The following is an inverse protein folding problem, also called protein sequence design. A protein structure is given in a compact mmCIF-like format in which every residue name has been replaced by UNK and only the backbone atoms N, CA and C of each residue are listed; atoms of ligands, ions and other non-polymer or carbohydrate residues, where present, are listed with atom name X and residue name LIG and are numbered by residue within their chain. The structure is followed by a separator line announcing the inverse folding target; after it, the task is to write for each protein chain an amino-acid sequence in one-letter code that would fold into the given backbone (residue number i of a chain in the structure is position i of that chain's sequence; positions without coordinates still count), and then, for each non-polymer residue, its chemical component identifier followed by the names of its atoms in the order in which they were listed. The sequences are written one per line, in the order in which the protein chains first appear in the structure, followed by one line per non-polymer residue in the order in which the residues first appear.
data_IF_212743888601
#
_entry.id   IF_212743888601
#
_cell.length_a   1.000
_cell.length_b   1.000
_cell.length_c   1.000
_cell.angle_alpha   90.00
_cell.angle_beta   90.00
_cell.angle_gamma   90.00
#
_symmetry.space_group_name_H-M   'P 1'
#
loop_
_entity.id
_entity.type
_entity.pdbx_description
1 polymer ?
#
# COMPACT_ATOMS: atom_id res chain seq x y z
N UNK A 1 67.30 -25.37 -25.39
CA UNK A 1 66.59 -24.35 -24.89
C UNK A 1 65.54 -24.47 -23.83
N UNK A 2 66.07 -24.50 -22.77
CA UNK A 2 65.38 -25.20 -21.28
C UNK A 2 64.02 -25.17 -20.89
N UNK A 3 63.47 -26.35 -20.74
CA UNK A 3 62.23 -26.70 -20.40
C UNK A 3 61.54 -25.74 -19.08
N UNK A 4 62.82 -25.94 -17.73
CA UNK A 4 62.75 -24.95 -16.80
C UNK A 4 62.58 -23.74 -16.71
N UNK A 5 63.00 -22.89 -17.93
CA UNK A 5 62.69 -21.57 -18.28
C UNK A 5 60.98 -21.63 -19.13
N UNK A 6 60.64 -22.40 -19.89
CA UNK A 6 59.60 -21.99 -20.36
C UNK A 6 57.80 -22.56 -19.20
N UNK A 7 58.55 -23.36 -18.47
CA UNK A 7 57.64 -23.82 -16.99
C UNK A 7 57.44 -22.43 -16.03
N UNK A 8 58.19 -21.76 -15.76
CA UNK A 8 58.31 -20.22 -15.26
C UNK A 8 57.95 -18.85 -16.07
N UNK A 9 58.18 -19.22 -17.09
CA UNK A 9 57.34 -18.40 -18.10
C UNK A 9 55.94 -18.28 -17.75
N UNK A 10 55.54 -19.83 -18.32
CA UNK A 10 54.05 -19.93 -18.63
C UNK A 10 53.47 -19.12 -17.41
N UNK A 11 53.70 -20.03 -15.87
CA UNK A 11 53.42 -19.36 -14.82
C UNK A 11 53.33 -17.94 -14.40
N UNK A 12 54.02 -17.24 -14.60
CA UNK A 12 54.14 -15.65 -14.58
C UNK A 12 53.25 -15.23 -15.99
N UNK A 13 53.17 -15.71 -16.83
CA UNK A 13 51.97 -15.21 -17.73
C UNK A 13 50.70 -15.91 -17.04
N UNK A 14 50.24 -16.97 -16.46
CA UNK A 14 49.07 -17.49 -15.60
C UNK A 14 48.94 -16.73 -14.53
N UNK A 15 49.88 -16.05 -13.83
CA UNK A 15 49.35 -15.33 -12.54
C UNK A 15 49.15 -14.04 -13.51
N UNK A 16 50.06 -13.29 -14.34
CA UNK A 16 49.83 -11.87 -14.91
C UNK A 16 47.93 -12.22 -15.32
N UNK A 17 47.62 -12.95 -16.18
CA UNK A 17 46.13 -13.19 -16.92
C UNK A 17 45.29 -13.29 -15.39
N UNK A 18 45.59 -13.70 -14.14
CA UNK A 18 44.95 -13.97 -13.20
C UNK A 18 44.58 -13.01 -12.53
N UNK A 19 45.88 -12.14 -12.17
CA UNK A 19 45.56 -10.96 -12.25
C UNK A 19 45.40 -9.73 -12.57
N UNK A 20 44.97 -10.07 -13.83
CA UNK A 20 43.95 -8.69 -14.72
C UNK A 20 42.35 -9.27 -14.57
N UNK A 21 42.39 -10.69 -14.86
CA UNK A 21 40.92 -10.93 -14.45
C UNK A 21 40.08 -10.76 -13.66
N UNK A 22 41.10 -10.53 -11.95
CA UNK A 22 40.49 -10.06 -10.87
C UNK A 22 40.45 -8.75 -11.02
N UNK A 23 41.37 -7.57 -11.59
CA UNK A 23 41.31 -5.95 -11.73
C UNK A 23 39.68 -5.52 -12.45
N UNK A 24 40.17 -6.50 -13.64
CA UNK A 24 38.81 -6.29 -14.54
C UNK A 24 37.33 -6.41 -13.80
N UNK A 25 37.04 -7.43 -12.63
CA UNK A 25 35.94 -7.44 -11.94
C UNK A 25 35.87 -6.44 -11.21
N UNK A 26 36.82 -5.64 -10.66
CA UNK A 26 37.43 -5.07 -9.85
C UNK A 26 37.26 -2.68 -10.45
N UNK A 27 37.45 -3.07 -11.85
CA UNK A 27 37.34 -2.21 -12.56
C UNK A 27 35.69 -1.22 -12.72
N UNK A 28 35.68 -0.15 -11.89
CA UNK A 28 34.46 0.85 -12.19
C UNK A 28 33.57 1.04 -13.39
N UNK A 29 34.68 1.28 -14.34
CA UNK A 29 34.23 0.94 -15.63
C UNK A 29 32.82 -0.27 -15.98
N UNK A 30 33.35 -1.08 -15.62
CA UNK A 30 32.98 -2.48 -16.07
C UNK A 30 31.78 -2.82 -15.19
N UNK A 31 31.22 -2.85 -13.59
CA UNK A 31 30.92 -2.54 -13.17
C UNK A 31 30.22 -1.38 -13.01
N UNK A 32 29.90 -0.30 -13.77
CA UNK A 32 28.70 0.38 -14.28
C UNK A 32 28.18 0.19 -15.32
N UNK A 33 28.97 -0.37 -16.35
CA UNK A 33 28.57 -1.18 -17.67
C UNK A 33 27.55 -2.13 -17.15
N UNK A 34 28.31 -3.35 -16.81
CA UNK A 34 26.98 -4.37 -15.88
C UNK A 34 25.87 -4.03 -15.33
N UNK A 35 26.17 -3.49 -14.40
CA UNK A 35 25.23 -2.70 -13.48
C UNK A 35 23.84 -2.11 -14.07
N UNK A 36 24.42 -1.42 -15.35
CA UNK A 36 23.26 -0.50 -16.16
C UNK A 36 22.18 -1.66 -16.57
N UNK A 37 20.52 -1.01 -15.99
CA UNK A 37 19.61 -1.71 -16.26
C UNK A 37 19.10 -2.15 -17.78
N UNK A 38 18.04 -3.25 -17.67
CA UNK A 38 18.05 -3.89 -19.25
C UNK A 38 16.73 -2.98 -19.47
N UNK A 39 16.08 -2.08 -19.05
CA UNK A 39 15.09 -1.76 -18.99
C UNK A 39 14.75 -0.37 -17.96
N UNK A 40 14.43 0.55 -18.98
CA UNK A 40 13.99 1.67 -17.67
C UNK A 40 12.43 2.29 -18.38
N UNK A 41 12.05 2.57 -17.58
CA UNK A 41 10.77 3.29 -17.17
C UNK A 41 10.60 4.23 -17.37
N UNK A 42 10.13 5.37 -17.95
CA UNK A 42 9.88 6.92 -17.44
C UNK A 42 8.32 7.08 -17.98
N UNK A 43 7.64 8.34 -17.43
CA UNK A 43 6.65 8.97 -17.99
C UNK A 43 7.18 10.51 -18.81
N UNK A 44 6.03 10.47 -20.04
CA UNK A 44 6.36 11.11 -21.16
C UNK A 44 6.64 12.50 -19.95
N UNK A 45 7.33 13.62 -21.11
CA UNK A 45 7.94 14.60 -20.92
C UNK A 45 8.71 14.86 -19.20
N UNK A 46 9.32 13.58 -18.86
CA UNK A 46 9.81 13.58 -17.65
C UNK A 46 11.92 13.38 -18.24
N UNK A 47 12.45 13.40 -17.33
CA UNK A 47 14.01 13.34 -17.76
C UNK A 47 14.69 12.76 -16.40
N UNK A 48 15.11 11.53 -17.02
CA UNK A 48 15.84 10.52 -16.34
C UNK A 48 17.63 9.92 -16.32
N UNK A 49 18.49 10.26 -15.35
CA UNK A 49 19.45 10.15 -15.65
C UNK A 49 19.82 8.43 -15.30
N UNK A 50 20.85 7.95 -16.52
CA UNK A 50 21.36 6.97 -16.49
C UNK A 50 23.01 7.14 -16.04
N UNK A 51 23.64 6.58 -15.34
CA UNK A 51 25.13 6.62 -15.02
C UNK A 51 25.59 5.80 -16.13
N UNK A 52 26.91 6.26 -16.82
CA UNK A 52 27.31 6.13 -17.90
C UNK A 52 28.72 6.38 -18.00
N UNK A 53 29.65 5.67 -18.51
CA UNK A 53 31.42 6.06 -18.89
C UNK A 53 30.77 7.49 -19.71
N UNK A 54 32.21 8.52 -19.71
CA UNK A 54 32.70 9.25 -21.08
C UNK A 54 33.00 8.91 -22.33
N UNK A 55 33.40 7.44 -22.45
CA UNK A 55 33.49 6.57 -23.56
C UNK A 55 32.28 6.03 -24.12
N UNK A 56 31.08 5.97 -23.57
CA UNK A 56 30.40 5.22 -23.98
C UNK A 56 29.31 6.75 -24.72
N UNK A 57 29.09 6.05 -25.62
CA UNK A 57 27.71 7.05 -26.85
C UNK A 57 26.72 6.61 -26.57
N UNK A 58 25.58 7.26 -26.59
CA UNK A 58 24.02 6.32 -26.86
C UNK A 58 23.33 7.12 -27.58
N UNK A 59 22.61 6.14 -28.28
CA UNK A 59 21.09 6.96 -29.69
C UNK A 59 20.30 5.81 -28.80
N UNK A 60 19.06 7.09 -29.04
CA UNK A 60 17.65 6.14 -29.45
C UNK A 60 17.54 5.76 -30.69
N UNK A 61 16.79 4.40 -30.93
CA UNK A 61 16.36 4.21 -32.09
C UNK A 61 15.46 4.87 -32.49
N UNK A 62 14.11 5.55 -31.65
CA UNK A 62 13.33 6.56 -32.00
C UNK A 62 13.32 7.72 -31.60
N UNK A 63 13.92 9.03 -32.00
CA UNK A 63 13.77 10.37 -31.19
C UNK A 63 12.36 10.61 -30.97
N UNK A 64 11.13 10.18 -31.88
CA UNK A 64 10.34 10.08 -31.30
C UNK A 64 9.52 10.16 -29.75
N UNK A 65 10.24 8.80 -29.43
CA UNK A 65 9.95 8.71 -28.05
C UNK A 65 10.45 9.22 -27.22
N UNK A 66 11.93 8.97 -27.46
CA UNK A 66 12.93 9.89 -26.38
C UNK A 66 14.49 10.08 -26.85
N UNK A 67 14.92 11.38 -26.96
CA UNK A 67 16.62 11.29 -27.18
C UNK A 67 17.26 11.06 -25.75
N UNK A 68 18.65 11.08 -26.27
CA UNK A 68 19.80 10.78 -25.21
C UNK A 68 20.76 11.89 -25.19
N UNK A 69 20.89 12.97 -24.65
CA UNK A 69 22.43 13.72 -24.06
C UNK A 69 23.23 13.35 -23.54
N UNK A 70 24.28 14.05 -23.31
CA UNK A 70 25.57 13.69 -22.41
C UNK A 70 25.11 14.90 -21.46
N UNK A 71 25.06 14.06 -19.91
CA UNK A 71 25.50 14.99 -18.48
C UNK A 71 26.84 15.75 -18.38
N UNK A 72 27.36 16.36 -19.16
CA UNK A 72 28.93 17.02 -18.64
C UNK A 72 29.43 17.06 -17.14
N UNK A 73 28.09 17.22 -15.87
CA UNK A 73 28.64 17.89 -14.79
C UNK A 73 28.44 16.52 -14.03
N UNK A 74 28.13 15.32 -14.23
CA UNK A 74 27.92 13.97 -13.17
C UNK A 74 28.52 13.12 -14.19
N UNK A 75 29.01 12.69 -15.50
CA UNK A 75 29.65 11.92 -15.95
C UNK A 75 28.42 10.77 -16.18
N UNK A 76 27.85 11.34 -16.94
CA UNK A 76 25.82 10.75 -17.05
C UNK A 76 25.47 10.86 -18.59
N UNK A 77 24.52 10.30 -18.67
CA UNK A 77 23.60 9.96 -20.17
C UNK A 77 22.21 10.63 -19.50
N UNK A 78 21.71 12.08 -20.22
CA UNK A 78 20.30 12.07 -20.09
C UNK A 78 19.49 11.74 -21.01
N UNK A 79 18.52 10.78 -20.24
CA UNK A 79 16.87 10.64 -21.44
C UNK A 79 16.31 11.43 -20.64
N UNK A 80 16.30 12.06 -22.40
CA UNK A 80 14.64 13.08 -22.29
C UNK A 80 13.46 12.32 -22.96
N UNK A 81 12.41 11.87 -22.18
CA UNK A 81 11.22 11.56 -23.25
C UNK A 81 10.27 12.24 -23.49
N UNK A 82 9.57 12.18 -24.61
CA UNK A 82 8.89 12.85 -25.39
C UNK A 82 7.51 12.16 -26.21
N UNK A 83 7.31 11.03 -25.88
CA UNK A 83 6.43 10.34 -26.52
C UNK A 83 6.03 8.61 -25.85
N UNK A 84 4.78 8.88 -25.40
CA UNK A 84 4.36 7.36 -25.03
C UNK A 84 4.43 6.21 -26.57
N UNK A 85 5.41 5.85 -25.85
CA UNK A 85 5.84 3.94 -26.54
C UNK A 85 7.27 3.75 -26.03
N UNK A 86 7.57 2.73 -26.84
CA UNK A 86 9.06 1.77 -26.35
C UNK A 86 9.81 2.18 -27.67
N UNK A 87 11.10 2.04 -27.24
CA UNK A 87 12.29 2.01 -27.78
C UNK A 87 13.48 1.63 -27.64
N UNK A 88 14.72 1.53 -28.11
CA UNK A 88 15.59 0.88 -28.12
C UNK A 88 16.79 1.84 -27.41
N UNK A 89 17.38 2.16 -26.39
CA UNK A 89 18.36 2.60 -26.16
C UNK A 89 19.76 2.13 -26.29
N UNK A 90 20.62 2.20 -27.75
CA UNK A 90 21.87 1.67 -28.02
C UNK A 90 23.09 2.54 -27.48
N UNK A 91 23.74 1.42 -26.21
CA UNK A 91 25.14 1.97 -25.96
C UNK A 91 26.15 1.42 -27.24
N UNK A 92 26.93 2.42 -27.39
CA UNK A 92 28.00 2.07 -28.32
C UNK A 92 29.48 2.45 -27.81
N UNK A 93 30.41 1.81 -27.84
CA UNK A 93 31.93 2.11 -27.95
C UNK A 93 33.00 2.17 -29.38
N UNK A 94 33.21 3.02 -29.42
CA UNK A 94 34.10 2.90 -30.43
C UNK A 94 33.46 3.17 -31.81
N UNK A 95 32.00 3.36 -31.93
CA UNK A 95 31.07 3.04 -32.96
C UNK A 95 30.49 1.57 -33.29
N UNK A 96 30.66 1.31 -32.69
CA UNK A 96 30.15 -0.42 -32.39
C UNK A 96 29.19 -0.40 -30.98
N UNK A 97 27.77 -0.90 -31.40
CA UNK A 97 26.94 -0.90 -30.65
C UNK A 97 27.31 -2.67 -29.08
N UNK A 98 27.28 -2.06 -28.31
CA UNK A 98 27.86 -2.97 -26.97
C UNK A 98 26.83 -3.30 -26.46
N UNK A 99 25.16 -2.68 -26.13
CA UNK A 99 24.26 -3.24 -25.33
C UNK A 99 23.24 -2.26 -26.05
N UNK A 100 22.19 -3.01 -25.37
CA UNK A 100 20.90 -2.32 -25.97
C UNK A 100 20.35 -2.15 -24.36
N UNK A 101 19.45 -0.70 -24.34
CA UNK A 101 18.46 -0.58 -22.79
C UNK A 101 17.24 -0.72 -23.32
N UNK A 102 16.04 -1.38 -23.26
CA UNK A 102 14.80 -0.94 -23.55
C UNK A 102 14.26 0.39 -22.55
N UNK A 103 14.00 1.40 -23.29
CA UNK A 103 13.26 2.39 -23.22
C UNK A 103 11.70 2.67 -22.97
N UNK A 104 10.96 2.04 -21.98
CA UNK A 104 9.70 2.26 -21.96
C UNK A 104 8.95 3.37 -21.96
N UNK A 105 8.54 4.44 -22.34
CA UNK A 105 8.20 6.03 -22.01
C UNK A 105 6.36 5.64 -22.04
N UNK A 106 5.74 5.72 -20.75
CA UNK A 106 4.21 5.98 -19.98
C UNK A 106 3.78 7.32 -20.33
N UNK A 107 2.64 7.27 -20.49
CA UNK A 107 1.80 9.03 -20.81
C UNK A 107 1.92 9.30 -19.39
N UNK A 108 1.90 10.70 -19.54
CA UNK A 108 1.96 11.48 -18.24
C UNK A 108 1.05 10.63 -17.23
N UNK A 109 0.99 10.87 -16.19
CA UNK A 109 0.01 10.29 -14.89
C UNK A 109 0.01 10.73 -13.95
N UNK A 110 -0.63 11.70 -13.52
CA UNK A 110 -1.33 12.62 -12.20
C UNK A 110 -1.77 12.28 -11.37
N UNK A 111 -1.68 12.54 -10.05
CA UNK A 111 -2.99 12.70 -8.95
C UNK A 111 -2.41 13.87 -8.06
N UNK A 112 -4.09 14.04 -7.65
CA UNK A 112 -4.07 14.88 -6.68
C UNK A 112 -3.68 14.52 -5.29
N UNK A 113 -2.76 14.87 -4.44
CA UNK A 113 -2.63 14.11 -3.15
C UNK A 113 -3.51 14.60 -2.09
N UNK A 114 -3.67 13.78 -1.38
CA UNK A 114 -4.46 13.89 0.06
C UNK A 114 -4.27 14.38 0.83
N UNK A 115 -4.06 13.73 2.04
CA UNK A 115 -3.88 14.58 3.35
C UNK A 115 -5.26 14.76 4.41
N UNK A 116 -6.16 14.81 3.53
CA UNK A 116 -7.36 15.21 4.74
C UNK A 116 -7.74 13.97 5.36
N UNK A 117 -7.98 13.72 6.92
CA UNK A 117 -8.63 13.00 7.64
C UNK A 117 -9.88 12.15 7.03
N UNK A 118 -10.20 11.10 7.15
CA UNK A 118 -11.55 10.71 6.67
C UNK A 118 -11.93 9.85 8.07
N UNK A 119 -13.41 9.62 8.06
CA UNK A 119 -13.79 8.65 8.75
C UNK A 119 -14.15 7.21 7.85
N UNK A 120 -14.06 6.16 8.46
CA UNK A 120 -14.07 4.85 7.51
C UNK A 120 -15.05 4.28 7.91
N UNK A 121 -16.46 3.73 7.44
CA UNK A 121 -17.13 2.45 7.54
C UNK A 121 -17.33 1.24 6.68
N UNK A 122 -16.72 0.10 7.52
CA UNK A 122 -17.02 -1.06 6.34
C UNK A 122 -17.97 -2.10 6.85
N UNK A 123 -18.71 -2.41 6.46
CA UNK A 123 -19.47 -3.41 6.50
C UNK A 123 -19.13 -4.66 5.91
N UNK A 124 -18.92 -6.01 6.98
CA UNK A 124 -19.02 -7.18 6.29
C UNK A 124 -19.57 -8.16 5.58
N UNK A 125 -18.93 -8.91 5.00
CA UNK A 125 -20.27 -9.71 3.97
C UNK A 125 -20.92 -10.49 5.21
N UNK A 126 -21.46 -10.60 5.44
CA UNK A 126 -22.03 -11.22 6.59
C UNK A 126 -21.82 -11.27 7.61
N UNK A 127 -21.88 -12.03 8.60
CA UNK A 127 -21.53 -11.25 9.98
C UNK A 127 -20.58 -11.66 11.13
N UNK A 128 -19.24 -11.31 10.91
CA UNK A 128 -18.03 -12.38 11.46
C UNK A 128 -18.31 -12.71 13.01
N UNK A 129 -17.65 -13.85 13.50
CA UNK A 129 -17.57 -13.99 14.62
C UNK A 129 -16.50 -13.48 15.26
N UNK A 130 -16.33 -12.79 16.31
CA UNK A 130 -15.16 -12.40 17.16
C UNK A 130 -14.74 -12.77 18.45
N UNK A 131 -16.03 -13.67 19.08
CA UNK A 131 -15.44 -14.54 20.00
C UNK A 131 -17.10 -15.28 21.01
N UNK A 132 -16.65 -16.08 21.87
CA UNK A 132 -17.57 -17.05 22.45
C UNK A 132 -17.90 -16.12 23.93
N UNK A 133 -19.07 -16.86 24.00
CA UNK A 133 -19.84 -16.22 25.08
C UNK A 133 -20.13 -17.46 25.63
N UNK A 134 -19.98 -17.82 27.36
CA UNK A 134 -20.77 -18.80 27.88
C UNK A 134 -21.88 -18.08 28.77
N UNK A 135 -22.86 -19.00 28.35
CA UNK A 135 -24.30 -18.79 29.11
C UNK A 135 -24.41 -19.77 30.25
N UNK A 136 -25.18 -19.16 30.90
CA UNK A 136 -25.28 -20.02 32.33
C UNK A 136 -25.92 -20.79 32.02
N UNK A 137 -26.62 -21.93 31.99
CA UNK A 137 -27.90 -22.79 32.00
C UNK A 137 -28.01 -23.96 33.27
N UNK A 138 -29.49 -24.25 33.27
CA UNK A 138 -29.31 -24.82 34.38
C UNK A 138 -28.27 -26.39 34.11
N UNK A 139 -28.23 -26.70 33.25
CA UNK A 139 -26.90 -28.04 33.52
C UNK A 139 -25.18 -27.41 33.14
N UNK A 140 -25.31 -26.07 33.67
CA UNK A 140 -24.00 -25.65 33.35
C UNK A 140 -23.55 -24.80 32.42
N UNK A 141 -22.55 -24.12 32.55
CA UNK A 141 -21.69 -23.28 31.55
C UNK A 141 -22.21 -23.75 29.84
N UNK A 142 -22.10 -22.91 29.03
CA UNK A 142 -22.25 -23.67 27.74
C UNK A 142 -22.41 -22.42 26.44
N UNK A 143 -21.30 -22.68 25.66
CA UNK A 143 -21.19 -21.48 24.28
C UNK A 143 -22.09 -22.68 23.35
N UNK A 144 -23.21 -22.41 22.90
CA UNK A 144 -23.93 -23.18 21.77
C UNK A 144 -23.43 -23.39 20.39
N UNK A 145 -22.81 -21.61 20.09
CA UNK A 145 -21.60 -21.89 19.02
C UNK A 145 -20.41 -22.34 19.24
N UNK A 146 -20.23 -22.27 20.45
CA UNK A 146 -18.63 -23.35 20.28
C UNK A 146 -18.78 -24.62 20.07
N UNK A 147 -19.80 -24.78 20.48
CA UNK A 147 -20.28 -26.52 20.59
C UNK A 147 -20.57 -27.33 18.99
N UNK A 148 -20.79 -25.84 18.54
CA UNK A 148 -21.47 -26.08 17.50
C UNK A 148 -20.25 -25.86 16.08
N UNK A 149 -19.06 -25.88 16.64
CA UNK A 149 -17.80 -25.73 16.23
C UNK A 149 -16.96 -24.65 15.36
N UNK A 150 -18.61 -23.38 15.82
CA UNK A 150 -18.09 -22.36 14.72
C UNK A 150 -17.03 -21.53 15.97
N UNK A 151 -15.89 -21.23 14.70
CA UNK A 151 -14.43 -20.46 15.36
C UNK A 151 -14.56 -18.99 15.15
N UNK A 152 -13.54 -18.30 15.85
CA UNK A 152 -13.37 -16.71 15.93
C UNK A 152 -12.82 -16.93 14.27
N UNK A 153 -13.21 -16.10 13.84
CA UNK A 153 -13.05 -15.20 12.35
C UNK A 153 -13.80 -16.16 11.36
N UNK A 154 -14.97 -16.66 11.54
CA UNK A 154 -16.09 -16.86 10.68
C UNK A 154 -16.72 -16.06 10.37
N UNK A 155 -17.41 -15.93 8.91
CA UNK A 155 -18.50 -15.60 9.07
C UNK A 155 -19.60 -15.86 8.51
N UNK A 156 -20.57 -15.58 9.40
CA UNK A 156 -21.70 -16.16 9.42
C UNK A 156 -22.64 -15.50 8.28
N UNK A 157 -23.13 -16.36 6.78
CA UNK A 157 -23.49 -15.89 5.68
C UNK A 157 -24.67 -16.15 5.46
N UNK A 158 -25.62 -17.45 5.71
CA UNK A 158 -26.79 -17.79 6.00
C UNK A 158 -27.04 -18.87 6.95
N UNK A 159 -28.59 -18.33 7.41
CA UNK A 159 -28.88 -19.23 8.45
C UNK A 159 -30.28 -19.25 7.99
N UNK A 160 -30.99 -20.44 8.24
CA UNK A 160 -32.06 -21.56 7.38
C UNK A 160 -32.10 -21.49 5.91
N UNK A 161 -31.10 -21.21 5.43
CA UNK A 161 -31.23 -21.04 3.88
C UNK A 161 -31.46 -19.47 3.52
N UNK A 162 -31.70 -18.69 4.18
CA UNK A 162 -31.69 -17.25 3.94
C UNK A 162 -30.49 -16.55 4.12
N UNK A 163 -29.95 -15.51 3.33
CA UNK A 163 -28.43 -14.80 3.59
C UNK A 163 -28.53 -14.28 4.53
N UNK A 164 -27.82 -13.82 5.19
CA UNK A 164 -27.30 -12.75 6.56
C UNK A 164 -26.35 -11.80 5.79
N UNK A 165 -26.63 -10.53 5.98
CA UNK A 165 -25.85 -9.40 5.79
C UNK A 165 -25.56 -8.23 6.91
N UNK A 166 -26.47 -8.56 7.68
CA UNK A 166 -26.39 -7.37 9.14
C UNK A 166 -26.87 -8.33 10.60
N UNK A 167 -26.09 -7.74 11.66
CA UNK A 167 -26.46 -8.31 12.49
C UNK A 167 -28.26 -8.34 13.28
N UNK A 168 -29.21 -7.36 12.66
CA UNK A 168 -30.37 -7.09 12.66
C UNK A 168 -30.73 -8.55 11.61
N UNK A 169 -30.21 -9.49 10.51
CA UNK A 169 -30.81 -10.31 10.35
C UNK A 169 -31.58 -11.32 11.28
N UNK A 170 -30.16 -11.87 12.17
CA UNK A 170 -29.67 -12.86 13.05
C UNK A 170 -30.78 -12.88 14.37
N UNK A 171 -31.01 -11.95 14.67
CA UNK A 171 -32.40 -11.86 16.33
C UNK A 171 -33.22 -12.94 14.96
N UNK A 172 -34.26 -12.54 14.76
CA UNK A 172 -35.43 -12.85 14.42
C UNK A 172 -35.22 -14.52 14.26
N UNK A 173 -34.19 -14.83 13.80
CA UNK A 173 -34.18 -16.73 13.80
C UNK A 173 -33.39 -17.50 14.77
N UNK A 174 -32.91 -16.66 15.76
CA UNK A 174 -32.57 -17.03 17.18
C UNK A 174 -33.67 -17.26 17.71
N UNK A 175 -34.88 -16.01 18.16
CA UNK A 175 -36.08 -16.25 18.73
C UNK A 175 -36.83 -17.36 18.32
N UNK A 176 -37.19 -17.38 16.60
CA UNK A 176 -38.38 -18.57 16.40
C UNK A 176 -37.62 -20.15 16.85
N UNK A 177 -35.74 -20.17 16.50
CA UNK A 177 -35.51 -21.37 17.04
C UNK A 177 -35.84 -21.38 18.42
N UNK A 178 -35.55 -20.75 19.28
CA UNK A 178 -35.91 -20.86 21.06
C UNK A 178 -37.14 -20.90 21.25
N UNK A 179 -38.42 -20.34 20.37
CA UNK A 179 -39.75 -20.77 20.39
C UNK A 179 -39.54 -22.47 20.26
N UNK A 180 -39.72 -22.94 18.75
CA UNK A 180 -39.61 -24.28 17.77
C UNK A 180 -38.94 -25.10 18.91
N UNK A 181 -37.62 -24.71 19.17
CA UNK A 181 -36.93 -26.20 19.80
C UNK A 181 -35.96 -26.32 18.47
N UNK A 182 -35.94 -26.15 16.98
CA UNK A 182 -35.46 -26.40 15.98
C UNK A 182 -34.26 -25.98 15.95
N UNK A 183 -33.25 -26.26 15.28
CA UNK A 183 -31.99 -26.00 15.38
C UNK A 183 -31.34 -24.93 14.26
N UNK A 184 -30.70 -23.78 14.36
CA UNK A 184 -30.58 -22.88 13.54
C UNK A 184 -29.53 -24.01 12.27
N UNK A 185 -29.53 -23.91 10.82
CA UNK A 185 -28.73 -24.68 9.92
C UNK A 185 -27.77 -23.06 9.52
N UNK A 186 -26.74 -22.91 9.90
CA UNK A 186 -25.46 -21.84 9.44
C UNK A 186 -24.52 -22.76 8.47
N UNK A 187 -24.80 -21.53 7.30
CA UNK A 187 -23.98 -21.59 6.66
C UNK A 187 -22.58 -20.52 6.63
N UNK A 188 -21.47 -21.17 6.90
CA UNK A 188 -20.15 -20.58 7.81
C UNK A 188 -19.68 -19.60 6.52
N UNK A 189 -18.28 -18.99 5.94
CA UNK A 189 -17.12 -18.57 5.44
C UNK A 189 -16.27 -18.62 5.93
N UNK A 190 -14.69 -19.59 6.26
CA UNK A 190 -13.98 -19.92 6.91
C UNK A 190 -12.67 -20.31 6.07
N UNK A 191 -12.29 -19.23 6.29
CA UNK A 191 -10.56 -19.16 5.32
C UNK A 191 -10.93 -19.37 3.16
N UNK A 192 -11.88 -19.17 3.13
CA UNK A 192 -12.94 -18.94 1.82
C UNK A 192 -13.52 -20.29 1.30
N UNK A 193 -13.94 -21.63 2.53
CA UNK A 193 -14.60 -22.19 2.16
C UNK A 193 -16.12 -22.11 2.91
N UNK A 194 -17.10 -22.53 2.25
CA UNK A 194 -18.42 -23.15 3.31
C UNK A 194 -18.24 -24.10 3.57
N UNK A 195 -18.86 -23.72 5.10
CA UNK A 195 -18.84 -24.87 6.42
C UNK A 195 -20.58 -24.73 6.25
N UNK A 196 -21.05 -26.08 6.50
CA UNK A 196 -22.55 -26.17 7.52
C UNK A 196 -22.38 -26.78 8.60
N UNK A 197 -23.63 -25.96 9.85
CA UNK A 197 -23.17 -26.56 11.01
C UNK A 197 -24.66 -26.26 11.25
N UNK A 198 -24.89 -27.15 12.79
CA UNK A 198 -26.25 -26.52 13.20
C UNK A 198 -26.02 -26.52 14.56
N UNK A 199 -26.52 -25.26 14.63
CA UNK A 199 -26.78 -24.43 16.45
C UNK A 199 -27.97 -24.46 17.02
N UNK A 200 -28.19 -24.73 18.07
CA UNK A 200 -29.04 -24.91 19.11
C UNK A 200 -28.84 -23.67 19.99
N UNK A 201 -30.29 -22.45 20.24
CA UNK A 201 -29.48 -21.37 21.00
C UNK A 201 -30.07 -22.10 22.47
N UNK A 202 -29.29 -21.12 23.81
CA UNK A 202 -30.01 -21.78 24.84
C UNK A 202 -30.41 -20.44 25.48
N UNK A 203 -31.27 -21.14 26.76
CA UNK A 203 -31.61 -19.83 27.29
C UNK A 203 -30.70 -19.67 28.60
N UNK A 204 -30.39 -18.40 28.45
CA UNK A 204 -29.31 -18.13 30.22
C UNK A 204 -30.60 -18.00 31.37
N UNK A 205 -30.01 -18.07 32.37
CA UNK A 205 -30.53 -18.74 33.44
C UNK A 205 -31.08 -17.54 34.21
N UNK A 206 -31.85 -17.04 34.26
CA UNK A 206 -32.40 -15.53 34.62
C UNK A 206 -32.91 -14.35 33.81
N UNK A 207 -32.65 -14.96 32.54
CA UNK A 207 -33.42 -14.29 31.25
C UNK A 207 -34.23 -14.84 30.41
N UNK A 208 -35.52 -14.18 29.82
CA UNK A 208 -36.08 -14.64 28.78
C UNK A 208 -35.63 -14.86 27.84
N UNK A 209 -34.51 -14.39 26.98
CA UNK A 209 -33.79 -14.69 25.77
C UNK A 209 -33.36 -15.73 25.68
N UNK A 210 -33.38 -15.94 24.61
CA UNK A 210 -32.24 -17.50 24.01
C UNK A 210 -31.50 -17.00 23.39
N UNK A 211 -29.78 -17.57 23.36
CA UNK A 211 -28.62 -16.75 23.24
C UNK A 211 -28.11 -17.99 22.30
N UNK A 212 -26.78 -17.45 21.74
CA UNK A 212 -25.96 -18.22 20.56
C UNK A 212 -24.91 -18.74 21.12
N UNK A 213 -24.71 -18.19 22.21
CA UNK A 213 -22.93 -17.87 22.68
C UNK A 213 -21.91 -17.41 21.72
N UNK A 214 -22.31 -16.05 21.25
CA UNK A 214 -21.80 -16.31 19.51
C UNK A 214 -20.85 -14.47 20.07
N UNK A 215 -19.67 -13.73 20.03
CA UNK A 215 -19.93 -12.23 20.09
C UNK A 215 -19.93 -12.09 18.33
N UNK A 216 -20.49 -11.46 17.75
CA UNK A 216 -20.97 -11.33 16.72
C UNK A 216 -20.85 -9.48 16.05
N UNK A 217 -19.91 -9.30 15.16
CA UNK A 217 -20.07 -7.84 14.30
C UNK A 217 -20.19 -7.67 13.03
N UNK A 218 -20.55 -6.68 12.02
CA UNK A 218 -21.52 -6.84 11.14
C UNK A 218 -20.78 -5.77 10.27
N UNK A 219 -19.76 -5.07 11.01
CA UNK A 219 -18.86 -3.67 10.10
C UNK A 219 -17.58 -3.06 11.53
N UNK A 220 -16.94 -2.10 10.33
CA UNK A 220 -15.80 -2.05 11.51
C UNK A 220 -15.59 -0.42 10.94
N UNK A 221 -15.47 0.66 11.78
CA UNK A 221 -15.14 1.96 12.36
C UNK A 221 -13.68 2.69 12.27
N UNK A 222 -13.16 3.62 11.77
CA UNK A 222 -12.24 3.80 12.16
C UNK A 222 -11.80 5.12 11.10
N UNK A 223 -10.49 6.00 11.96
CA UNK A 223 -9.90 6.74 11.07
C UNK A 223 -8.56 7.01 10.35
N UNK A 224 -8.92 7.49 9.01
CA UNK A 224 -7.98 7.14 8.36
C UNK A 224 -7.26 8.40 7.62
N UNK A 225 -6.41 8.71 6.59
CA UNK A 225 -6.06 9.76 5.84
C UNK A 225 -6.17 9.40 4.84
N UNK A 226 -6.68 10.10 3.55
CA UNK A 226 -6.74 10.17 2.26
C UNK A 226 -5.50 10.04 1.66
N UNK A 227 -4.94 9.66 0.83
CA UNK A 227 -3.93 9.38 -0.02
C UNK A 227 -3.94 10.46 -1.22
N UNK A 228 -4.53 9.55 -2.38
CA UNK A 228 -4.60 10.15 -3.50
C UNK A 228 -6.14 10.63 -4.02
N UNK A 229 -6.39 11.32 -5.00
CA UNK A 229 -7.79 11.53 -5.45
C UNK A 229 -7.23 11.33 -7.51
N UNK A 230 -7.67 10.73 -8.02
CA UNK A 230 -7.47 10.55 -9.75
C UNK A 230 -8.46 11.62 -10.09
N UNK A 231 -8.04 12.53 -11.18
CA UNK A 231 -8.75 13.84 -11.06
C UNK A 231 -9.89 13.27 -11.86
N UNK A 232 -9.88 12.62 -13.23
CA UNK A 232 -10.79 12.18 -14.14
C UNK A 232 -11.48 11.03 -14.11
N UNK A 233 -11.17 10.55 -12.95
CA UNK A 233 -12.16 9.05 -12.70
C UNK A 233 -12.72 9.11 -10.90
N UNK A 234 -12.25 10.51 -10.28
CA UNK A 234 -12.80 10.51 -8.94
C UNK A 234 -12.48 9.00 -7.97
N UNK A 235 -11.81 7.58 -8.57
CA UNK A 235 -11.43 6.79 -7.65
C UNK A 235 -9.89 7.62 -7.61
N UNK A 236 -9.91 6.76 -5.52
CA UNK A 236 -8.97 6.95 -4.53
C UNK A 236 -8.42 6.16 -4.01
N UNK A 237 -7.66 6.19 -3.29
CA UNK A 237 -7.08 5.44 -2.59
C UNK A 237 -7.17 6.06 -0.62
N UNK A 238 -6.75 5.39 0.51
CA UNK A 238 -6.53 6.11 1.96
C UNK A 238 -5.74 4.67 2.45
N UNK A 239 -5.52 5.07 3.69
CA UNK A 239 -4.91 4.06 4.57
C UNK A 239 -3.07 3.78 4.84
N UNK A 240 -3.22 3.18 3.24
CA UNK A 240 -2.12 2.21 2.53
C UNK A 240 -1.92 0.71 3.22
N UNK A 241 -2.75 0.00 4.12
CA UNK A 241 -2.47 -0.74 4.52
C UNK A 241 -4.51 -1.66 4.66
N UNK A 242 -4.22 -2.77 4.72
CA UNK A 242 -5.61 -3.41 5.20
C UNK A 242 -6.30 -3.30 6.45
N UNK A 243 -7.57 -2.72 6.39
CA UNK A 243 -8.30 -2.81 7.47
C UNK A 243 -8.53 -4.38 8.02
N UNK A 244 -8.43 -4.72 9.46
CA UNK A 244 -8.37 -6.00 10.01
C UNK A 244 -9.30 -5.91 10.91
N UNK A 245 -9.85 -7.15 11.65
CA UNK A 245 -10.77 -7.31 13.15
C UNK A 245 -9.64 -6.90 14.02
N UNK A 246 -9.78 -5.98 14.81
CA UNK A 246 -9.06 -6.04 16.07
C UNK A 246 -8.90 -6.75 16.87
N UNK A 247 -10.08 -8.17 16.95
CA UNK A 247 -10.23 -8.92 18.23
C UNK A 247 -9.36 -10.51 17.38
N UNK A 248 -9.84 -10.37 16.06
CA UNK A 248 -9.53 -11.47 15.20
C UNK A 248 -8.54 -11.81 14.18
N UNK A 249 -7.93 -10.40 14.17
CA UNK A 249 -6.54 -9.70 13.30
C UNK A 249 -6.38 -9.60 11.98
N UNK A 250 -8.31 -10.87 11.35
CA UNK A 250 -7.87 -10.89 10.07
C UNK A 250 -8.75 -9.75 9.27
N UNK A 251 -8.41 -9.99 7.95
CA UNK A 251 -8.76 -8.60 6.72
C UNK A 251 -10.23 -8.89 7.09
N UNK A 252 -11.15 -7.76 7.28
CA UNK A 252 -12.04 -7.49 6.70
C UNK A 252 -12.85 -7.60 5.67
N UNK A 253 -13.23 -8.54 5.09
CA UNK A 253 -14.19 -8.90 3.67
C UNK A 253 -14.96 -7.81 3.54
N UNK A 254 -14.97 -7.03 2.69
CA UNK A 254 -16.07 -5.79 2.29
C UNK A 254 -16.58 -6.30 1.58
N UNK A 255 -18.41 -6.05 2.13
CA UNK A 255 -19.20 -6.17 1.18
C UNK A 255 -20.04 -4.57 0.35
N UNK A 256 -19.74 -3.60 0.85
CA UNK A 256 -19.68 -2.30 0.82
C UNK A 256 -19.31 -1.80 2.09
N UNK A 257 -18.70 -0.37 1.87
CA UNK A 257 -18.37 0.64 2.78
C UNK A 257 -18.72 2.21 2.06
N UNK A 258 -18.52 3.21 3.06
CA UNK A 258 -18.35 4.68 3.20
C UNK A 258 -17.38 5.31 3.54
N UNK A 259 -16.81 6.57 3.31
CA UNK A 259 -16.03 7.23 3.70
C UNK A 259 -16.61 8.39 3.96
N UNK A 260 -16.50 9.08 5.25
CA UNK A 260 -16.84 10.21 5.46
C UNK A 260 -15.95 11.28 5.96
N UNK A 261 -16.15 12.65 5.83
CA UNK A 261 -15.20 13.60 6.77
C UNK A 261 -15.00 13.46 8.14
N UNK A 262 -13.97 13.83 8.78
CA UNK A 262 -13.70 13.48 10.30
C UNK A 262 -12.71 14.65 10.40
N UNK A 263 -13.28 15.08 12.13
CA UNK A 263 -12.36 16.22 12.37
C UNK A 263 -11.31 15.92 13.36
N UNK A 264 -10.27 16.07 13.43
CA UNK A 264 -9.31 15.63 14.13
C UNK A 264 -9.56 16.72 15.78
N UNK A 265 -9.53 15.89 16.50
CA UNK A 265 -10.15 16.63 18.23
C UNK A 265 -8.78 17.15 19.11
N UNK A 266 -7.77 15.99 19.09
CA UNK A 266 -7.09 16.18 19.99
C UNK A 266 -5.97 14.78 19.13
N UNK A 267 -4.93 15.23 19.59
CA UNK A 267 -3.73 13.95 19.30
C UNK A 267 -3.28 13.28 21.26
N UNK A 268 -3.43 12.12 20.80
CA UNK A 268 -2.82 11.52 21.87
C UNK A 268 -1.03 11.29 21.34
N UNK A 269 -0.16 12.14 21.82
CA UNK A 269 1.04 12.00 22.08
C UNK A 269 1.83 10.67 22.15
N UNK A 270 2.34 9.97 21.16
CA UNK A 270 3.44 8.44 21.07
C UNK A 270 4.46 8.62 21.63
N UNK A 271 4.61 7.35 22.58
CA UNK A 271 6.30 7.22 23.22
C UNK A 271 6.79 5.91 22.62
N UNK A 272 7.91 5.98 22.90
CA UNK A 272 8.48 4.30 23.05
C UNK A 272 7.66 3.11 23.60
N UNK A 273 7.25 2.16 22.79
CA UNK A 273 6.35 1.36 23.39
C UNK A 273 5.33 1.75 23.09
N UNK A 274 4.57 2.77 23.04
CA UNK A 274 3.17 2.75 22.65
C UNK A 274 2.80 4.12 21.59
N UNK A 275 2.44 3.60 20.73
CA UNK A 275 2.10 4.68 19.16
C UNK A 275 1.09 5.53 19.39
N UNK A 276 0.95 6.75 19.51
CA UNK A 276 -0.26 7.43 20.12
C UNK A 276 -1.08 7.51 18.57
N UNK A 277 -1.95 8.36 18.84
CA UNK A 277 -3.07 8.12 18.47
C UNK A 277 -4.02 9.90 17.93
N UNK A 278 -4.90 9.59 16.72
CA UNK A 278 -5.60 10.91 16.48
C UNK A 278 -6.60 10.65 16.42
N UNK A 279 -7.19 11.37 17.98
CA UNK A 279 -8.45 10.96 18.06
C UNK A 279 -9.25 12.07 17.36
N UNK A 280 -10.19 11.73 16.72
CA UNK A 280 -10.90 12.41 15.80
C UNK A 280 -12.39 11.33 16.06
N UNK A 281 -13.66 12.83 15.10
CA UNK A 281 -14.98 12.26 15.68
C UNK A 281 -15.39 12.76 13.90
N UNK A 282 -16.34 11.94 13.50
CA UNK A 282 -17.19 12.10 12.21
C UNK A 282 -17.62 12.85 11.99
N UNK A 283 -17.44 14.03 10.83
CA UNK A 283 -18.17 15.59 10.77
C UNK A 283 -19.90 15.43 11.19
N UNK A 284 -20.23 16.43 11.86
CA UNK A 284 -21.93 16.25 12.50
C UNK A 284 -22.96 16.14 11.63
N UNK A 285 -22.45 16.46 10.32
CA UNK A 285 -23.26 16.12 9.03
C UNK A 285 -22.96 15.01 8.50
N UNK A 286 -22.46 14.06 8.65
CA UNK A 286 -22.24 12.67 8.45
C UNK A 286 -22.30 12.68 6.77
N UNK A 287 -21.90 13.71 6.32
CA UNK A 287 -21.51 13.37 4.76
C UNK A 287 -20.68 12.72 4.36
N UNK A 288 -21.39 11.46 3.48
CA UNK A 288 -20.94 10.50 2.46
C UNK A 288 -20.14 11.16 1.70
N UNK A 289 -18.48 10.93 1.26
CA UNK A 289 -17.75 11.51 0.38
C UNK A 289 -17.65 10.78 -0.14
N UNK A 290 -17.54 9.73 -0.07
CA UNK A 290 -17.46 8.49 -1.12
C UNK A 290 -17.53 7.02 -0.34
N UNK A 291 -17.48 6.13 -1.71
CA UNK A 291 -18.16 4.68 -1.18
C UNK A 291 -16.76 3.61 -0.76
N UNK A 292 -16.56 2.99 -0.43
CA UNK A 292 -15.46 2.20 -0.30
C UNK A 292 -15.76 0.61 -1.01
N UNK A 293 -15.02 -0.06 -1.70
CA UNK A 293 -15.16 -1.19 -2.73
C UNK A 293 -13.95 -2.38 -2.43
N UNK A 294 -13.06 -2.23 -2.39
CA UNK A 294 -11.73 -2.51 -1.74
C UNK A 294 -10.85 -2.49 -0.39
N UNK A 295 -10.53 -3.40 0.16
CA UNK A 295 -9.76 -3.35 1.31
C UNK A 295 -8.50 -4.56 0.83
N UNK A 296 -7.66 -3.91 0.70
CA UNK A 296 -6.30 -4.93 0.12
C UNK A 296 -5.12 -4.55 0.89
N UNK A 297 -3.66 -5.13 0.94
CA UNK A 297 -2.94 -5.27 1.95
C UNK A 297 -2.27 -3.71 1.20
N UNK A 298 -2.56 -2.78 0.58
CA UNK A 298 -2.18 -1.62 -0.02
C UNK A 298 -2.99 -0.01 0.21
N UNK A 299 -4.60 -0.39 0.99
CA UNK A 299 -5.17 0.58 1.25
C UNK A 299 -6.68 -0.09 1.15
N UNK A 300 -7.81 0.95 1.03
CA UNK A 300 -9.02 1.24 0.58
C UNK A 300 -9.07 1.92 -0.53
N UNK A 301 -9.64 1.45 -1.16
CA UNK A 301 -9.65 2.39 -2.43
C UNK A 301 -11.58 2.11 -2.68
N UNK A 302 -12.08 2.92 -3.58
CA UNK A 302 -13.31 3.33 -3.64
C UNK A 302 -13.67 5.01 -4.96
N UNK A 303 -14.29 5.44 -5.30
CA UNK A 303 -14.84 6.30 -5.78
C UNK A 303 -15.29 7.28 -4.62
N UNK A 304 -15.00 8.98 -4.78
CA UNK A 304 -15.57 9.99 -4.58
C UNK A 304 -16.51 10.57 -5.36
N UNK A 305 -17.81 10.94 -4.44
CA UNK A 305 -18.91 11.73 -4.64
C UNK A 305 -18.96 13.43 -5.26
N UNK A 306 -17.97 13.78 -4.10
CA UNK A 306 -17.54 14.94 -4.50
C UNK A 306 -16.43 15.53 -4.32
N UNK A 307 -16.03 16.58 -4.83
CA UNK A 307 -14.44 17.01 -4.83
C UNK A 307 -13.85 17.55 -3.28
N UNK A 308 -12.80 16.71 -2.97
CA UNK A 308 -12.17 17.02 -1.90
C UNK A 308 -10.53 17.52 -2.01
N UNK A 309 -10.81 19.21 -1.25
CA UNK A 309 -9.54 20.05 -1.51
C UNK A 309 -8.84 19.99 -0.37
N UNK A 310 -7.30 20.00 -0.16
CA UNK A 310 -6.70 19.63 0.77
C UNK A 310 -6.38 21.34 1.34
N UNK A 311 -6.84 22.29 0.62
CA UNK A 311 -5.78 23.49 0.29
C UNK A 311 -4.24 23.64 0.43
N UNK A 312 -3.65 23.09 0.15
CA UNK A 312 -2.15 22.51 0.35
C UNK A 312 -1.68 22.34 -1.03
N UNK A 313 -1.90 21.51 -1.50
CA UNK A 313 -1.58 20.59 -3.01
C UNK A 313 -3.02 20.16 -3.74
N UNK A 314 -3.50 21.51 -4.25
CA UNK A 314 -4.77 20.65 -4.88
C UNK A 314 -4.68 20.82 -6.23
N UNK A 315 -3.55 20.81 -7.06
CA UNK A 315 -2.85 20.78 -8.35
C UNK A 315 -2.63 19.12 -8.72
N UNK A 316 -3.23 18.55 -9.63
CA UNK A 316 -2.53 16.99 -9.68
C UNK A 316 -1.26 17.17 -10.64
N UNK A 317 -0.47 16.44 -9.51
CA UNK A 317 0.91 16.08 -9.55
C UNK A 317 1.43 14.74 -10.06
N UNK A 318 2.73 14.94 -11.17
CA UNK A 318 3.00 13.42 -10.93
C UNK A 318 3.44 12.85 -10.38
N UNK A 319 3.46 11.34 -10.63
CA UNK A 319 3.45 10.28 -9.52
C UNK A 319 5.30 9.82 -9.57
N UNK A 320 5.90 9.20 -8.77
CA UNK A 320 7.13 8.12 -9.31
C UNK A 320 6.97 7.12 -9.30
N UNK A 321 7.46 6.19 -10.07
CA UNK A 321 7.36 4.58 -9.99
C UNK A 321 8.86 3.93 -9.00
N UNK A 322 8.67 3.24 -8.25
CA UNK A 322 9.30 2.83 -7.17
C UNK A 322 10.76 3.36 -7.15
N UNK A 323 11.31 2.70 -8.44
CA UNK A 323 12.75 3.30 -8.91
C UNK A 323 13.18 4.28 -9.23
N UNK A 324 12.36 5.06 -8.87
CA UNK A 324 12.67 6.96 -9.12
C UNK A 324 12.77 7.30 -7.60
N UNK A 325 12.29 7.14 -6.82
CA UNK A 325 12.27 7.12 -5.26
C UNK A 325 13.87 6.95 -4.95
N UNK A 326 14.36 8.09 -4.13
CA UNK A 326 15.45 8.31 -3.40
C UNK A 326 15.48 8.78 -1.74
N UNK A 327 16.61 8.32 -1.51
CA UNK A 327 16.90 8.51 0.06
C UNK A 327 17.56 10.02 -0.10
N UNK A 328 16.48 10.53 1.16
CA UNK A 328 16.72 11.96 1.65
C UNK A 328 15.72 12.81 1.58
N UNK A 329 15.40 14.04 1.86
CA UNK A 329 13.98 14.29 2.37
C UNK A 329 13.51 14.91 1.44
N UNK A 330 11.95 14.93 2.31
CA UNK A 330 10.27 14.69 1.62
C UNK A 330 10.03 15.06 2.27
N UNK A 331 8.54 15.24 2.15
CA UNK A 331 7.35 15.68 2.87
C UNK A 331 6.22 15.27 3.24
N UNK A 332 5.32 14.90 4.31
CA UNK A 332 4.01 13.83 3.78
C UNK A 332 3.01 15.36 3.93
N UNK A 333 1.68 14.97 3.88
CA UNK A 333 0.53 15.74 4.15
C UNK A 333 -0.20 14.97 4.99
N UNK A 334 -0.74 15.53 6.13
CA UNK A 334 -1.42 15.19 7.11
C UNK A 334 -2.21 16.23 8.15
N UNK A 335 -3.13 15.55 8.77
CA UNK A 335 -3.73 16.84 10.03
C UNK A 335 -3.54 16.61 11.04
N UNK A 336 -3.31 17.03 12.05
CA UNK A 336 -3.52 17.23 13.32
C UNK A 336 -3.38 18.09 14.32
N UNK A 337 -4.39 19.09 13.57
CA UNK A 337 -5.56 20.02 13.88
C UNK A 337 -6.37 20.03 13.26
N UNK A 338 -7.85 19.81 13.68
CA UNK A 338 -9.27 20.19 13.48
C UNK A 338 -9.10 19.37 12.09
N UNK A 339 -9.17 20.47 10.70
CA UNK A 339 -9.40 19.64 9.17
C UNK A 339 -8.25 20.17 8.13
N UNK A 340 -7.31 21.05 9.42
CA UNK A 340 -6.16 21.34 8.38
C UNK A 340 -5.55 20.50 8.39
N UNK A 341 -5.11 20.33 6.74
CA UNK A 341 -4.18 19.46 6.21
C UNK A 341 -2.53 20.49 6.04
N UNK A 342 -1.53 19.76 6.19
CA UNK A 342 -0.14 20.94 6.33
C UNK A 342 0.53 19.55 5.79
N UNK A 343 1.89 20.85 5.49
CA UNK A 343 3.27 20.00 5.15
C UNK A 343 4.21 19.65 6.32
N UNK A 344 4.50 18.28 6.45
CA UNK A 344 5.73 17.99 7.43
C UNK A 344 6.70 17.43 7.01
N UNK A 345 7.70 18.16 7.18
CA UNK A 345 9.30 17.45 6.89
C UNK A 345 9.62 15.69 7.03
N UNK A 346 9.99 15.12 6.58
CA UNK A 346 10.55 13.93 6.55
C UNK A 346 11.93 13.95 5.80
N UNK A 347 12.31 12.56 6.11
CA UNK A 347 13.44 11.73 4.98
C UNK A 347 13.22 10.49 4.94
N UNK A 348 13.57 9.88 3.57
CA UNK A 348 13.30 8.96 3.36
C UNK A 348 14.18 7.99 3.34
N UNK A 349 14.89 7.35 4.38
CA UNK A 349 16.00 6.67 5.48
C UNK A 349 16.63 5.46 4.54
N UNK A 350 15.53 4.81 3.77
CA UNK A 350 15.73 3.77 2.66
C UNK A 350 14.42 3.48 1.79
N UNK A 351 14.86 3.19 0.38
CA UNK A 351 14.00 2.66 -0.31
C UNK A 351 14.11 1.72 -1.33
N UNK A 352 13.29 0.67 -1.38
CA UNK A 352 13.57 -0.55 -2.29
C UNK A 352 13.09 -0.53 -3.38
N UNK A 353 13.69 -0.60 -4.72
CA UNK A 353 12.85 -0.49 -6.13
C UNK A 353 12.20 -1.76 -6.42
N UNK A 354 10.84 -2.34 -6.41
CA UNK A 354 10.07 -3.28 -6.61
C UNK A 354 9.49 -3.81 -7.88
N UNK A 355 9.47 -4.65 -7.78
CA UNK A 355 8.83 -5.46 -9.14
C UNK A 355 7.92 -5.59 -8.87
N UNK A 356 7.95 -6.32 -7.77
CA UNK A 356 5.84 -6.95 -7.41
C UNK A 356 5.70 -5.98 -5.80
N UNK A 357 4.52 -6.03 -5.91
CA UNK A 357 3.80 -5.43 -4.92
C UNK A 357 4.39 -6.11 -3.35
N UNK A 358 4.86 -5.06 -2.85
CA UNK A 358 5.27 -5.41 -1.26
C UNK A 358 4.50 -4.07 -0.70
N UNK A 359 3.96 -4.13 0.77
CA UNK A 359 3.72 -3.14 1.86
C UNK A 359 4.87 -2.68 2.54
N UNK A 360 5.72 -2.53 2.20
CA UNK A 360 7.58 -2.24 2.79
C UNK A 360 7.92 -1.53 2.19
N UNK A 361 7.51 -0.44 0.78
CA UNK A 361 8.43 -0.11 0.02
C UNK A 361 9.98 0.64 0.69
N UNK A 362 9.30 1.59 1.34
CA UNK A 362 10.78 2.50 1.99
C UNK A 362 10.21 2.49 3.64
N UNK A 363 11.38 2.65 4.03
CA UNK A 363 11.69 3.94 5.45
C UNK A 363 11.20 4.81 5.22
N UNK A 364 11.06 5.68 6.37
CA UNK A 364 10.56 7.13 6.51
C UNK A 364 11.28 7.51 7.93
N UNK A 365 11.47 8.60 8.52
CA UNK A 365 11.83 9.50 9.19
C UNK A 365 11.23 10.87 9.77
N UNK A 366 10.24 11.08 10.44
CA UNK A 366 9.76 12.53 10.55
C UNK A 366 11.07 12.99 11.14
N UNK A 367 11.02 14.55 10.70
CA UNK A 367 12.19 15.66 11.04
C UNK A 367 11.44 16.82 11.53
N UNK A 368 10.33 16.76 10.66
CA UNK A 368 10.14 18.37 11.66
C UNK A 368 9.10 18.17 12.66
N UNK A 369 10.07 19.32 12.94
CA UNK A 369 9.88 19.58 14.87
C UNK A 369 8.72 20.04 15.26
N UNK A 370 7.67 20.68 14.57
CA UNK A 370 6.22 20.70 15.14
C UNK A 370 5.40 19.36 15.13
N UNK A 371 5.65 19.40 14.34
CA UNK A 371 4.96 17.77 14.52
C UNK A 371 5.33 16.77 15.76
N UNK A 372 6.59 16.50 15.55
CA UNK A 372 7.21 15.82 16.68
C UNK A 372 6.98 16.23 18.13
N UNK A 373 6.84 17.98 18.42
CA UNK A 373 6.35 18.35 19.54
C UNK A 373 4.24 17.82 19.52
N UNK A 374 4.26 18.03 18.56
CA UNK A 374 2.60 17.63 19.06
C UNK A 374 2.03 16.17 19.21
N UNK A 375 2.99 15.24 18.22
CA UNK A 375 2.74 13.93 18.59
C UNK A 375 3.25 13.04 19.20
N UNK A 376 4.72 12.91 18.87
CA UNK A 376 5.67 12.41 19.20
C UNK A 376 6.30 11.45 17.94
N UNK A 377 5.61 11.69 16.59
CA UNK A 377 6.15 11.33 15.24
C UNK A 377 5.02 10.60 14.43
N UNK A 378 5.00 9.26 14.02
CA UNK A 378 3.98 8.76 13.02
C UNK A 378 2.87 8.07 14.35
N UNK A 379 1.54 8.73 14.22
CA UNK A 379 0.67 8.58 15.07
C UNK A 379 -0.46 7.46 14.51
N UNK A 380 -1.09 6.52 15.13
CA UNK A 380 -2.62 6.09 14.68
C UNK A 380 -3.09 6.87 14.05
N UNK A 381 -3.90 6.60 12.53
CA UNK A 381 -4.35 7.82 11.95
C UNK A 381 -3.89 8.37 10.69
N UNK A 382 -2.62 8.29 11.60
CA UNK A 382 -1.68 9.01 10.02
C UNK A 382 -1.57 8.32 8.72
N UNK A 383 -2.12 6.94 9.03
CA UNK A 383 -1.47 6.06 8.06
C UNK A 383 -2.78 6.46 7.08
N UNK A 384 -1.84 6.50 5.41
CA UNK A 384 -2.32 7.12 4.42
C UNK A 384 -2.10 8.41 4.27
N UNK A 385 -0.78 9.11 4.95
CA UNK A 385 -1.05 10.43 4.53
C UNK A 385 0.15 10.53 3.70
N UNK A 386 0.05 11.01 2.58
CA UNK A 386 0.99 11.22 1.39
C UNK A 386 1.85 11.35 1.32
N UNK A 387 2.94 11.05 0.80
CA UNK A 387 4.30 10.82 0.70
C UNK A 387 5.11 12.01 -0.68
N UNK A 388 5.38 13.20 -0.43
CA UNK A 388 5.73 13.76 -1.60
C UNK A 388 7.17 14.04 -1.81
N UNK A 389 7.67 14.06 -2.80
CA UNK A 389 9.68 14.25 -2.60
C UNK A 389 10.04 14.40 -4.34
N UNK A 390 10.28 15.65 -4.75
CA UNK A 390 10.74 16.08 -5.55
C UNK A 390 9.38 16.55 -6.74
N UNK A 391 8.94 17.38 -5.83
CA UNK A 391 7.75 17.11 -6.79
C UNK A 391 6.69 16.17 -7.39
N UNK A 392 6.63 15.58 -6.88
CA UNK A 392 6.28 13.70 -7.44
C UNK A 392 5.51 13.29 -5.34
N UNK A 393 4.49 12.50 -5.93
CA UNK A 393 3.74 11.90 -5.02
C UNK A 393 4.38 10.51 -5.32
N UNK A 394 5.09 10.13 -3.75
CA UNK A 394 6.09 8.96 -4.23
C UNK A 394 5.68 7.55 -3.56
N UNK A 395 4.20 7.76 -2.81
CA UNK A 395 3.57 7.01 -1.70
C UNK A 395 3.24 7.60 -0.80
N UNK A 396 2.74 6.80 0.35
CA UNK A 396 1.89 6.66 1.44
C UNK A 396 2.51 6.31 2.77
N UNK A 397 2.34 7.33 3.74
CA UNK A 397 2.77 6.39 5.51
C UNK A 397 1.85 5.11 5.55
N UNK A 398 2.82 4.39 6.22
CA UNK A 398 1.35 2.72 6.81
C UNK A 398 1.64 2.84 8.36
N UNK A 399 2.48 2.16 8.41
CA UNK A 399 3.11 1.47 9.89
C UNK A 399 3.91 2.18 10.40
N UNK A 400 3.44 2.67 11.45
CA UNK A 400 5.05 2.78 12.70
C UNK A 400 5.75 2.06 13.59
N UNK A 401 6.82 2.23 13.57
CA UNK A 401 7.91 1.34 14.32
C UNK A 401 7.63 1.54 15.73
N UNK A 402 6.88 0.65 16.62
CA UNK A 402 6.47 0.55 18.00
C UNK A 402 7.82 1.07 18.77
N UNK A 403 9.00 1.17 18.60
CA UNK A 403 10.28 1.31 19.02
C UNK A 403 10.83 2.75 18.92
N UNK A 404 10.56 3.01 17.86
CA UNK A 404 10.73 4.42 17.17
C UNK A 404 9.64 5.17 16.28
N UNK A 405 8.66 5.77 17.56
CA UNK A 405 7.56 6.44 17.07
C UNK A 405 7.52 7.78 15.84
N UNK A 406 9.02 8.12 16.02
CA UNK A 406 9.38 9.09 14.54
C UNK A 406 9.71 7.95 13.57
N UNK A 407 9.62 6.96 13.24
CA UNK A 407 10.55 6.09 11.91
C UNK A 407 8.88 5.16 11.54
N UNK A 408 8.75 4.75 10.19
CA UNK A 408 7.53 4.39 9.50
C UNK A 408 8.03 3.33 8.25
N UNK A 409 6.99 3.01 7.89
CA UNK A 409 6.94 2.38 6.74
C UNK A 409 6.39 3.24 5.96
N UNK A 410 6.34 2.94 4.16
CA UNK A 410 5.52 3.57 3.39
C UNK A 410 5.55 2.74 2.35
N UNK A 411 4.49 2.84 1.47
CA UNK A 411 4.21 1.67 0.49
C UNK A 411 4.45 2.51 -1.13
N UNK A 412 4.89 2.00 -2.21
CA UNK A 412 4.67 3.03 -2.95
C UNK A 412 3.09 3.11 -3.79
N UNK A 413 3.02 4.59 -4.61
CA UNK A 413 2.08 4.78 -4.80
C UNK A 413 1.62 4.07 -6.15
N UNK A 414 2.40 3.44 -6.52
CA UNK A 414 2.69 2.44 -7.88
C UNK A 414 1.42 1.12 -7.63
N UNK A 415 1.76 0.73 -5.99
CA UNK A 415 1.23 -0.54 -5.74
C UNK A 415 -0.69 -0.13 -6.02
N UNK A 416 -0.41 1.14 -4.62
CA UNK A 416 -1.78 1.51 -4.50
C UNK A 416 -2.99 2.17 -5.57
N UNK A 417 -2.29 2.62 -7.08
CA UNK A 417 -2.82 2.82 -8.04
C UNK A 417 -3.42 1.32 -9.05
N UNK A 418 -2.18 0.64 -8.82
CA UNK A 418 -3.01 -1.14 -9.59
C UNK A 418 -4.23 -1.56 -8.81
N UNK A 419 -4.09 -1.36 -7.39
CA UNK A 419 -5.28 -1.85 -6.78
C UNK A 419 -6.32 -1.18 -6.46
N UNK A 420 -6.67 0.39 -6.60
CA UNK A 420 -7.37 1.35 -7.67
C UNK A 420 -7.94 1.05 -8.62
N UNK A 421 -7.70 0.17 -9.25
CA UNK A 421 -8.12 -0.45 -10.76
C UNK A 421 -7.56 0.82 -11.80
N UNK A 422 -6.19 1.47 -11.46
CA UNK A 422 -5.60 2.19 -12.44
C UNK A 422 -4.04 1.80 -12.96
N UNK A 423 -4.35 1.19 -14.02
CA UNK A 423 -3.39 0.76 -14.96
C UNK A 423 -2.65 1.78 -15.35
N UNK A 424 -1.70 2.39 -15.03
CA UNK A 424 -0.22 2.96 -15.11
C UNK A 424 0.82 2.55 -16.70
N UNK A 425 0.15 1.19 -17.20
CA UNK A 425 1.58 0.27 -17.42
C UNK A 425 0.55 -0.04 -19.09
N UNK A 426 -0.43 0.21 -19.12
CA UNK A 426 -1.52 -0.16 -20.56
C UNK A 426 -1.77 1.08 -21.02
N UNK A 427 -0.94 0.54 -22.30
CA UNK A 427 -1.14 1.29 -23.52
C UNK A 427 -2.65 0.78 -23.86
N UNK A 428 -3.02 1.90 -24.49
CA UNK A 428 -4.55 1.62 -25.49
C UNK A 428 -3.41 0.94 -26.36
N UNK A 429 -3.59 -0.42 -26.62
CA UNK A 429 -3.89 -0.89 -28.33
C UNK A 429 -4.74 -0.24 -28.86
N UNK A 430 -4.05 0.89 -29.47
CA UNK A 430 -4.93 0.77 -30.58
C UNK A 430 -5.33 -0.19 -31.77
N UNK A 431 -6.72 -0.35 -31.47
CA UNK A 431 -7.03 -1.40 -33.19
C UNK A 431 -6.61 -1.01 -33.75
N UNK A 432 -6.06 -1.80 -34.20
CA UNK A 432 -5.54 -1.81 -36.01
C UNK A 432 -6.48 -2.70 -36.39
#
# INVERSE_FOLDING_TARGET
MNKLKLERFRKIIGICLLVSLVFIGCFKPLRTFISSPKQLVVFEGQQSEIASLPVFKASSTDRHVFTVSSNEQKQGLMVNSHQNGEADMVFQLAGFPVKKVNVRVLKDFKVIPGGQSIGVKLNTKGVLVVGHHLIQTEKGKVSPGETAGVQIGDMITEINGKTIERMSDVAPFIHNSGETGEPLNLVLLRDGKHIRTKLTPQKDSGESSYRIGLYIRDSAAGIGTMTFVHPDSMKYGALGHVISDNDTKKPIQVEDGQIMRSTVTSIERGSHGNPGEKLARFSPDREVIGNITINSPFGIFGKLNTNMTNGVMDKAMPIALSHQVKEGPAKILTVIDQDKVEAFDIEVVSTVPQKFPATKGMVIKVTDKRLLAKTGGIVQGMSGSPIVQNGKVIGAVTHVFVNDPTSGYGVHIEWMLHEAGINIYDQERKAS
#
